data_IF_939428141972
#
_entry.id   IF_939428141972
#
_cell.length_a   1.000
_cell.length_b   1.000
_cell.length_c   1.000
_cell.angle_alpha   90.00
_cell.angle_beta   90.00
_cell.angle_gamma   90.00
#
_symmetry.space_group_name_H-M   'P 1'
#
loop_
_entity.id
_entity.type
_entity.pdbx_description
1 polymer ?
#
# COMPACT_ATOMS: atom_id res chain seq x y z
N UNK A 1 -17.52 -37.21 53.56
CA UNK A 1 -17.14 -37.94 52.93
C UNK A 1 -15.80 -37.58 51.59
N UNK A 2 -15.27 -37.21 50.88
CA UNK A 2 -14.72 -37.13 50.01
C UNK A 2 -14.49 -38.43 49.23
N UNK A 3 -15.38 -38.34 48.10
CA UNK A 3 -15.13 -39.27 47.18
C UNK A 3 -13.33 -39.02 46.19
N UNK A 4 -12.80 -40.36 46.86
CA UNK A 4 -11.43 -40.71 45.99
C UNK A 4 -11.46 -40.50 43.95
N UNK A 5 -10.79 -39.86 43.62
CA UNK A 5 -11.11 -39.96 42.01
C UNK A 5 -10.38 -41.10 41.78
N UNK A 6 -10.76 -41.96 41.44
CA UNK A 6 -10.27 -43.29 41.05
C UNK A 6 -8.87 -42.99 39.76
N UNK A 7 -7.74 -42.57 40.13
CA UNK A 7 -6.82 -42.69 38.37
C UNK A 7 -6.86 -43.51 37.37
N UNK A 8 -7.29 -43.62 36.51
CA UNK A 8 -7.66 -44.93 35.85
C UNK A 8 -5.85 -44.52 34.75
N UNK A 9 -5.11 -45.72 35.18
CA UNK A 9 -3.94 -45.79 34.49
C UNK A 9 -4.09 -46.91 32.92
N UNK A 10 -3.95 -46.00 31.92
CA UNK A 10 -4.28 -46.23 30.61
C UNK A 10 -2.72 -47.03 30.39
N UNK A 11 -2.73 -47.97 29.18
CA UNK A 11 -1.85 -48.89 28.78
C UNK A 11 -1.14 -47.90 28.00
N UNK A 12 0.15 -47.77 27.68
CA UNK A 12 1.37 -46.61 26.99
C UNK A 12 0.07 -46.54 25.47
N UNK A 13 0.16 -47.98 24.63
CA UNK A 13 -0.51 -47.18 23.75
C UNK A 13 -2.03 -46.92 23.62
N UNK A 14 -2.86 -47.13 24.47
CA UNK A 14 -3.83 -46.25 24.58
C UNK A 14 -3.76 -44.89 25.04
N UNK A 15 -2.70 -44.75 25.95
CA UNK A 15 -2.49 -43.31 26.11
C UNK A 15 -2.19 -42.40 25.50
N UNK A 16 -1.41 -42.94 23.88
CA UNK A 16 -0.01 -42.58 22.91
C UNK A 16 -1.75 -42.17 21.71
N UNK A 17 -2.66 -43.40 21.77
CA UNK A 17 -3.77 -43.40 21.21
C UNK A 17 -4.86 -42.21 21.68
N UNK A 18 -5.04 -41.82 22.67
CA UNK A 18 -6.06 -40.92 23.54
C UNK A 18 -5.03 -39.25 22.97
N UNK A 19 -3.69 -39.47 23.37
CA UNK A 19 -3.28 -38.11 23.39
C UNK A 19 -3.03 -37.56 21.63
N UNK A 20 -2.76 -38.63 20.70
CA UNK A 20 -3.28 -38.48 18.82
C UNK A 20 -4.77 -37.59 18.89
N UNK A 21 -5.43 -38.06 19.40
CA UNK A 21 -7.02 -38.11 19.30
C UNK A 21 -7.18 -36.41 20.05
N UNK A 22 -6.53 -36.24 21.68
CA UNK A 22 -6.83 -35.00 21.64
C UNK A 22 -6.12 -34.05 20.87
N UNK A 23 -4.97 -34.62 20.38
CA UNK A 23 -4.25 -33.09 20.00
C UNK A 23 -5.00 -33.02 18.85
N UNK A 24 -5.29 -33.40 17.47
CA UNK A 24 -6.50 -33.47 16.72
C UNK A 24 -7.56 -32.30 17.42
N UNK A 25 -8.16 -32.37 18.36
CA UNK A 25 -9.32 -31.82 18.97
C UNK A 25 -9.23 -30.34 19.57
N UNK A 26 -7.23 -30.27 20.07
CA UNK A 26 -6.56 -28.84 20.39
C UNK A 26 -7.41 -27.83 19.25
N UNK A 27 -7.85 -26.38 19.44
CA UNK A 27 -7.46 -25.51 18.61
C UNK A 27 -6.42 -25.43 18.25
N UNK A 28 -6.14 -24.97 16.98
CA UNK A 28 -4.77 -24.50 16.19
C UNK A 28 -4.25 -23.25 17.21
N UNK A 29 -3.48 -23.36 17.46
CA UNK A 29 -2.22 -22.35 17.91
C UNK A 29 -3.02 -20.79 17.26
N UNK A 30 -3.34 -19.59 18.09
CA UNK A 30 -3.96 -18.68 17.88
C UNK A 30 -2.29 -17.95 17.03
N UNK A 31 -2.31 -18.29 16.08
CA UNK A 31 -1.15 -17.36 15.15
C UNK A 31 -1.68 -15.93 14.67
N UNK A 32 -0.89 -14.99 14.74
CA UNK A 32 -0.89 -13.86 13.59
C UNK A 32 -0.42 -14.11 12.60
N UNK A 33 -0.95 -12.95 11.30
CA UNK A 33 0.11 -13.22 9.99
C UNK A 33 1.55 -13.39 10.25
N UNK A 34 1.50 -12.01 10.65
CA UNK A 34 3.84 -12.50 11.15
C UNK A 34 4.03 -13.53 11.90
N UNK A 35 3.35 -14.09 13.07
CA UNK A 35 3.99 -15.49 13.33
C UNK A 35 3.83 -16.31 12.52
N UNK A 36 2.34 -16.58 11.74
CA UNK A 36 2.49 -17.81 10.81
C UNK A 36 3.47 -17.57 9.89
N UNK A 37 4.07 -16.23 8.98
CA UNK A 37 4.55 -16.08 7.74
C UNK A 37 6.22 -16.62 8.56
N UNK A 38 6.59 -15.95 9.49
CA UNK A 38 7.80 -16.45 10.70
C UNK A 38 8.16 -18.09 10.72
N UNK A 39 6.66 -19.00 10.61
CA UNK A 39 6.98 -20.33 11.59
C UNK A 39 6.67 -20.99 9.73
N UNK A 40 5.78 -20.86 8.96
CA UNK A 40 5.58 -21.97 7.55
C UNK A 40 6.70 -21.31 5.82
N UNK A 41 6.17 -19.86 6.11
CA UNK A 41 6.47 -19.13 4.87
C UNK A 41 7.91 -19.47 4.38
N UNK A 42 8.26 -20.21 2.97
CA UNK A 42 9.55 -20.46 2.20
C UNK A 42 9.36 -19.35 1.07
N UNK A 43 10.77 -18.41 0.95
CA UNK A 43 10.80 -17.27 0.23
C UNK A 43 11.84 -18.31 -1.27
N UNK A 44 11.09 -18.76 -2.33
CA UNK A 44 11.58 -19.02 -3.50
C UNK A 44 12.98 -18.06 -3.39
N UNK A 45 14.11 -18.91 -4.40
CA UNK A 45 15.28 -18.82 -4.90
C UNK A 45 14.84 -17.80 -6.54
N UNK A 46 13.62 -18.05 -6.94
CA UNK A 46 13.47 -17.11 -7.55
C UNK A 46 13.44 -15.91 -7.51
N UNK A 47 12.37 -15.51 -6.46
CA UNK A 47 11.70 -14.09 -6.14
C UNK A 47 12.30 -13.66 -4.77
N UNK A 48 13.99 -14.06 -4.34
CA UNK A 48 14.40 -13.63 -2.90
C UNK A 48 15.99 -13.35 -3.38
N UNK A 49 16.73 -12.48 -2.67
CA UNK A 49 17.74 -12.05 -3.24
C UNK A 49 18.09 -13.07 -1.66
N UNK A 50 17.84 -13.61 -1.00
CA UNK A 50 17.83 -14.31 0.47
C UNK A 50 16.69 -15.58 0.47
N UNK A 51 17.00 -16.73 0.01
CA UNK A 51 16.07 -17.68 -0.16
C UNK A 51 16.13 -18.50 1.40
N UNK A 52 15.13 -18.77 1.45
CA UNK A 52 15.02 -19.83 2.65
C UNK A 52 13.97 -19.77 3.79
N UNK A 53 13.72 -19.55 5.11
CA UNK A 53 12.64 -19.25 5.87
C UNK A 53 12.46 -17.87 5.74
N UNK A 54 11.20 -17.23 6.02
CA UNK A 54 10.66 -16.11 6.36
C UNK A 54 11.19 -15.59 7.77
N UNK A 55 11.46 -14.29 7.49
CA UNK A 55 11.73 -13.46 9.07
C UNK A 55 11.67 -12.41 8.98
N UNK A 56 10.24 -11.86 9.80
CA UNK A 56 9.63 -10.71 9.51
C UNK A 56 10.63 -9.49 9.99
N UNK A 57 11.62 -9.96 10.99
CA UNK A 57 12.25 -9.15 11.74
C UNK A 57 13.48 -8.47 10.50
N UNK A 58 13.72 -8.89 9.34
CA UNK A 58 14.22 -8.35 8.23
C UNK A 58 13.75 -7.31 7.59
N UNK A 59 12.18 -7.03 7.60
CA UNK A 59 11.23 -5.40 7.57
C UNK A 59 10.61 -5.32 8.87
N UNK A 60 11.33 -5.15 9.95
CA UNK A 60 10.04 -5.09 11.09
C UNK A 60 8.60 -4.07 10.46
N UNK A 61 8.63 -3.32 9.78
CA UNK A 61 7.65 -2.49 9.60
C UNK A 61 6.19 -3.13 9.10
N UNK A 62 7.14 -4.62 8.60
CA UNK A 62 5.79 -5.34 7.85
C UNK A 62 4.94 -6.10 8.99
N UNK A 63 5.65 -6.14 10.23
CA UNK A 63 4.66 -6.98 11.37
C UNK A 63 3.73 -6.41 11.44
N UNK A 64 3.24 -5.16 11.91
CA UNK A 64 2.34 -4.50 12.48
C UNK A 64 1.12 -4.43 11.15
N UNK A 65 1.26 -3.95 9.82
CA UNK A 65 0.73 -4.35 8.16
C UNK A 65 0.30 -5.52 8.48
N UNK A 66 1.00 -6.87 8.38
CA UNK A 66 0.31 -8.10 8.45
C UNK A 66 -0.35 -8.53 9.56
N UNK A 67 -0.33 -8.05 10.94
CA UNK A 67 -1.19 -8.69 11.87
C UNK A 67 -2.43 -7.77 11.61
N UNK A 68 -2.73 -6.73 11.22
CA UNK A 68 -3.67 -5.69 11.05
C UNK A 68 -4.57 -6.47 9.63
N UNK A 69 -4.00 -7.08 8.99
CA UNK A 69 -4.85 -7.63 7.81
C UNK A 69 -4.91 -9.10 8.15
N UNK A 70 -4.68 -10.03 9.58
CA UNK A 70 -4.86 -11.05 9.84
C UNK A 70 -5.96 -10.40 11.08
N UNK A 71 -6.14 -9.67 11.40
CA UNK A 71 -6.84 -9.42 13.00
C UNK A 71 -8.57 -9.00 12.36
N UNK A 72 -9.27 -10.32 12.78
CA UNK A 72 -10.65 -9.85 12.28
C UNK A 72 -11.25 -8.94 12.59
N UNK A 73 -10.96 -7.87 13.68
CA UNK A 73 -11.59 -6.63 13.80
C UNK A 73 -11.54 -5.79 12.75
N UNK A 74 -9.99 -5.57 12.15
CA UNK A 74 -9.80 -4.42 11.32
C UNK A 74 -10.69 -5.21 9.78
N UNK A 75 -11.81 -4.73 9.08
CA UNK A 75 -11.93 -4.86 8.05
C UNK A 75 -11.58 -4.52 6.76
N UNK A 76 -11.09 -3.00 6.51
CA UNK A 76 -10.22 -2.65 5.65
C UNK A 76 -8.72 -2.41 6.33
N UNK A 77 -8.11 -2.41 5.43
CA UNK A 77 -6.29 -1.78 5.90
C UNK A 77 -5.88 -1.28 4.28
N UNK A 78 -5.43 -0.16 4.07
CA UNK A 78 -4.55 0.62 3.01
C UNK A 78 -3.41 0.44 3.35
N UNK A 79 -2.57 0.59 2.30
CA UNK A 79 -0.89 0.54 2.27
C UNK A 79 -0.62 1.47 1.21
N UNK A 80 -0.16 2.82 1.85
CA UNK A 80 0.07 3.87 0.85
C UNK A 80 1.38 3.74 1.06
N UNK A 81 2.68 3.64 -0.33
CA UNK A 81 3.80 3.22 0.18
C UNK A 81 4.67 3.70 -0.83
N UNK A 82 6.11 3.72 -0.42
CA UNK A 82 7.21 3.93 -1.25
C UNK A 82 7.25 2.20 -2.43
N UNK A 83 7.86 2.48 -3.67
CA UNK A 83 8.45 0.96 -4.12
C UNK A 83 9.44 0.04 -2.98
N UNK A 84 9.79 -0.97 -3.43
CA UNK A 84 11.05 -1.57 -2.61
C UNK A 84 10.92 -1.46 -1.57
N UNK A 85 9.96 -1.70 -0.96
CA UNK A 85 9.39 -1.97 0.88
C UNK A 85 9.35 -3.72 0.53
N UNK A 86 8.91 -4.17 -0.30
CA UNK A 86 8.67 -5.46 0.70
C UNK A 86 7.21 -6.13 0.35
N UNK A 87 6.39 -4.92 -0.34
CA UNK A 87 4.75 -5.28 -0.87
C UNK A 87 4.56 -6.70 -1.13
N UNK A 88 4.85 -6.86 -2.45
CA UNK A 88 4.59 -8.40 -2.67
C UNK A 88 4.58 -9.67 -1.52
N UNK A 89 6.00 -9.48 -0.96
CA UNK A 89 5.83 -10.42 -0.38
C UNK A 89 5.47 -10.61 0.93
N UNK A 90 4.69 -9.44 1.64
CA UNK A 90 3.55 -9.11 2.65
C UNK A 90 2.51 -9.82 1.43
N UNK A 91 1.94 -9.34 0.55
CA UNK A 91 0.71 -9.99 -0.02
C UNK A 91 0.88 -11.56 -0.29
N UNK A 92 1.83 -11.85 -0.40
CA UNK A 92 2.31 -13.13 -0.54
C UNK A 92 1.94 -14.51 1.08
N UNK A 93 2.27 -13.46 2.00
CA UNK A 93 2.20 -13.82 3.26
C UNK A 93 0.99 -13.95 3.57
N UNK A 94 -0.10 -12.73 3.27
CA UNK A 94 -1.56 -12.87 3.48
C UNK A 94 -2.57 -14.12 3.07
N UNK A 95 -1.78 -14.07 1.52
CA UNK A 95 -2.48 -15.75 0.79
C UNK A 95 -1.81 -16.49 1.36
N UNK A 96 -0.93 -16.67 1.77
CA UNK A 96 -0.46 -18.09 2.63
C UNK A 96 -1.29 -18.43 3.68
N UNK A 97 -1.26 -16.88 4.79
CA UNK A 97 -2.35 -16.70 5.82
C UNK A 97 -3.68 -17.64 5.47
N UNK A 98 -4.83 -16.79 4.38
CA UNK A 98 -5.57 -17.01 4.06
C UNK A 98 -5.85 -18.65 3.50
N UNK A 99 -5.26 -19.44 2.80
CA UNK A 99 -5.10 -20.68 2.61
C UNK A 99 -5.14 -21.80 3.29
N UNK A 100 -4.23 -21.79 4.70
CA UNK A 100 -3.71 -22.81 5.39
C UNK A 100 -4.52 -22.24 6.89
N UNK A 101 -4.44 -21.29 7.31
CA UNK A 101 -4.90 -21.08 8.37
C UNK A 101 -6.15 -20.42 8.92
N UNK A 102 -6.69 -19.45 7.82
CA UNK A 102 -7.97 -18.95 8.16
C UNK A 102 -8.25 -18.96 6.65
N UNK A 103 -8.96 -20.55 6.28
CA UNK A 103 -8.89 -20.33 4.92
C UNK A 103 -10.68 -19.81 4.13
N UNK A 104 -10.45 -18.93 3.12
CA UNK A 104 -11.34 -18.40 2.84
C UNK A 104 -11.69 -17.66 1.47
N UNK A 105 -12.40 -17.44 0.80
CA UNK A 105 -12.71 -17.20 -0.96
C UNK A 105 -12.41 -15.74 -0.97
N UNK A 106 -11.15 -15.79 -1.79
CA UNK A 106 -9.87 -14.56 -1.63
C UNK A 106 -10.25 -14.26 -3.41
N UNK A 107 -10.43 -13.00 -3.34
CA UNK A 107 -10.14 -12.61 -4.52
C UNK A 107 -8.57 -11.29 -4.72
N UNK A 108 -8.17 -11.65 -5.82
CA UNK A 108 -6.93 -10.71 -5.71
C UNK A 108 -7.60 -10.17 -7.22
N UNK A 109 -7.01 -8.65 -7.05
CA UNK A 109 -7.05 -7.89 -8.38
C UNK A 109 -5.84 -7.28 -8.84
N UNK A 110 -5.86 -7.48 -9.70
CA UNK A 110 -4.32 -6.76 -10.72
C UNK A 110 -4.53 -5.50 -11.76
N UNK A 111 -4.19 -4.55 -11.87
CA UNK A 111 -4.07 -3.74 -12.85
C UNK A 111 -4.72 -4.20 -14.15
N UNK A 112 -3.97 -5.11 -14.63
CA UNK A 112 -4.19 -6.33 -16.34
C UNK A 112 -4.21 -7.61 -15.60
N UNK A 113 -5.22 -8.37 -17.05
CA UNK A 113 -5.24 -9.57 -16.68
C UNK A 113 -3.60 -10.20 -16.43
N UNK A 114 -2.79 -9.61 -17.22
CA UNK A 114 -1.38 -10.18 -17.79
C UNK A 114 -0.74 -9.63 -16.68
N UNK A 115 -0.52 -8.52 -15.82
CA UNK A 115 0.04 -8.36 -14.56
C UNK A 115 -0.38 -9.34 -13.60
N UNK A 116 -1.84 -10.00 -13.41
CA UNK A 116 -2.15 -11.25 -13.10
C UNK A 116 -1.85 -12.22 -13.01
N UNK A 117 -1.60 -12.68 -14.59
CA UNK A 117 -1.06 -13.58 -14.73
C UNK A 117 0.53 -13.99 -14.08
N UNK A 118 1.17 -13.14 -14.50
CA UNK A 118 2.60 -12.56 -13.89
C UNK A 118 2.51 -12.96 -12.54
N UNK A 119 1.77 -12.38 -11.91
CA UNK A 119 1.73 -12.25 -10.41
C UNK A 119 1.33 -13.81 -10.03
N UNK A 120 0.21 -14.64 -10.67
CA UNK A 120 0.21 -15.67 -10.24
C UNK A 120 1.52 -17.02 -10.50
N UNK A 121 2.07 -16.59 -11.86
CA UNK A 121 3.54 -17.88 -12.44
C UNK A 121 4.45 -17.07 -10.93
N UNK A 122 4.91 -15.88 -11.13
CA UNK A 122 6.52 -15.69 -10.48
C UNK A 122 6.07 -15.35 -9.17
N UNK A 123 4.98 -15.30 -8.47
CA UNK A 123 4.97 -15.13 -7.34
C UNK A 123 3.98 -16.05 -6.34
N UNK A 124 3.06 -16.21 -6.59
CA UNK A 124 2.38 -16.96 -6.06
C UNK A 124 2.47 -19.08 -6.17
N UNK A 125 2.71 -19.24 -7.65
CA UNK A 125 3.38 -20.50 -7.85
C UNK A 125 4.16 -21.08 -7.57
N UNK A 126 5.70 -20.03 -7.43
CA UNK A 126 6.59 -20.66 -6.50
C UNK A 126 6.42 -20.61 -5.15
N UNK A 127 5.35 -19.75 -4.40
CA UNK A 127 5.16 -19.76 -3.05
C UNK A 127 4.19 -21.22 -2.67
N UNK A 128 3.43 -21.59 -3.57
CA UNK A 128 2.74 -22.27 -3.05
C UNK A 128 3.99 -23.96 -2.93
N UNK A 129 5.01 -24.30 -4.36
CA UNK A 129 5.56 -25.35 -4.54
C UNK A 129 6.54 -25.25 -3.38
N UNK A 130 7.09 -24.10 -2.93
CA UNK A 130 8.32 -23.92 -1.61
C UNK A 130 7.65 -23.89 -0.38
N UNK A 131 6.91 -23.77 -0.39
CA UNK A 131 5.77 -23.49 1.13
C UNK A 131 5.02 -25.04 1.57
N UNK A 132 5.96 -25.69 2.84
CA UNK A 132 5.19 -27.38 2.38
C UNK A 132 3.89 -27.42 2.95
N UNK A 133 3.21 -26.68 3.56
CA UNK A 133 2.28 -26.78 4.53
C UNK A 133 1.04 -26.18 2.98
N UNK A 134 1.33 -25.56 2.27
CA UNK A 134 0.70 -24.78 1.13
C UNK A 134 0.78 -25.98 -0.24
N UNK A 135 1.83 -26.44 -0.27
CA UNK A 135 2.09 -27.40 -1.56
C UNK A 135 1.19 -28.90 -0.99
N UNK A 136 0.90 -29.05 0.15
CA UNK A 136 0.02 -30.31 0.14
C UNK A 136 -1.27 -29.74 -0.01
N UNK A 137 -2.02 -28.13 0.29
CA UNK A 137 -3.28 -27.72 0.14
C UNK A 137 -4.01 -27.77 -1.05
N UNK A 138 -2.65 -27.16 -2.04
CA UNK A 138 -3.12 -27.14 -3.59
C UNK A 138 -2.42 -28.15 -4.31
N UNK A 139 -3.66 -28.98 -4.60
CA UNK A 139 -3.33 -30.24 -6.03
C UNK A 139 -2.46 -29.25 -7.31
N UNK A 140 -1.55 -29.11 -7.33
CA UNK A 140 -1.32 -28.67 -8.80
C UNK A 140 -1.16 -29.66 -9.40
N UNK A 141 -0.94 -30.52 -9.50
CA UNK A 141 -0.59 -32.34 -10.35
C UNK A 141 -1.86 -32.59 -10.99
N UNK A 142 -3.16 -32.78 -10.45
CA UNK A 142 -4.33 -33.89 -10.67
C UNK A 142 -4.78 -32.30 -12.16
N UNK A 143 -5.32 -32.85 -13.13
CA UNK A 143 -6.17 -32.28 -14.48
C UNK A 143 -7.63 -31.96 -13.62
N UNK A 144 -8.29 -32.71 -13.06
CA UNK A 144 -9.50 -32.67 -11.99
C UNK A 144 -9.66 -31.53 -11.04
N UNK A 145 -8.24 -31.25 -10.07
CA UNK A 145 -8.06 -30.16 -9.23
C UNK A 145 -8.85 -28.81 -9.47
N UNK A 146 -9.47 -28.43 -10.88
CA UNK A 146 -9.98 -27.07 -11.38
C UNK A 146 -9.13 -25.76 -10.79
N UNK A 147 -7.88 -26.36 -10.56
CA UNK A 147 -6.47 -24.90 -10.65
C UNK A 147 -6.29 -24.68 -12.26
N UNK A 148 -5.79 -23.30 -11.90
CA UNK A 148 -5.81 -22.76 -13.36
C UNK A 148 -4.67 -21.91 -13.16
N UNK A 149 -3.93 -20.88 -14.21
CA UNK A 149 -3.05 -19.88 -13.92
C UNK A 149 -3.62 -19.28 -13.07
N UNK A 150 -4.87 -18.33 -12.98
CA UNK A 150 -5.43 -17.54 -12.61
C UNK A 150 -6.21 -17.98 -11.22
N UNK A 151 -6.63 -19.80 -11.24
CA UNK A 151 -7.34 -19.26 -9.62
C UNK A 151 -6.75 -20.96 -9.19
N UNK A 152 -6.69 -20.87 -7.58
CA UNK A 152 -6.01 -21.78 -6.65
C UNK A 152 -7.69 -22.34 -5.69
N UNK A 153 -7.60 -23.79 -5.78
CA UNK A 153 -8.70 -24.08 -5.33
C UNK A 153 -7.79 -25.12 -3.86
N UNK A 154 -8.40 -25.00 -3.04
CA UNK A 154 -7.85 -25.41 -1.54
C UNK A 154 -8.87 -25.84 -0.31
N UNK A 155 -8.93 -26.71 0.32
CA UNK A 155 -10.36 -27.10 1.36
C UNK A 155 -10.57 -25.88 2.20
N UNK A 156 -11.84 -25.07 2.00
CA UNK A 156 -12.20 -24.14 2.66
C UNK A 156 -12.51 -22.32 1.93
N UNK A 157 -11.85 -23.06 0.82
CA UNK A 157 -11.69 -21.41 -0.02
C UNK A 157 -11.10 -21.55 -1.42
N UNK A 158 -10.50 -20.20 -1.97
CA UNK A 158 -9.92 -20.45 -3.60
C UNK A 158 -9.32 -18.75 -3.74
N UNK A 159 -8.46 -18.76 -3.95
CA UNK A 159 -7.65 -17.70 -4.92
C UNK A 159 -8.11 -17.84 -6.23
N UNK A 160 -8.72 -16.13 -6.74
CA UNK A 160 -8.69 -16.31 -8.02
C UNK A 160 -8.05 -15.20 -8.24
N UNK A 161 -7.66 -14.73 -9.47
CA UNK A 161 -6.87 -13.72 -9.78
C UNK A 161 -7.30 -13.08 -11.15
N UNK A 162 -7.51 -11.36 -10.98
CA UNK A 162 -8.45 -10.87 -12.24
C UNK A 162 -8.03 -9.54 -12.44
N UNK A 163 -7.99 -8.75 -13.71
CA UNK A 163 -7.82 -7.45 -13.78
C UNK A 163 -8.91 -6.92 -13.89
N UNK A 164 -8.45 -5.35 -13.07
CA UNK A 164 -9.06 -4.41 -13.17
C UNK A 164 -10.20 -4.12 -14.17
N UNK A 165 -9.52 -4.20 -15.19
CA UNK A 165 -10.24 -4.10 -16.26
C UNK A 165 -11.52 -4.70 -17.19
N UNK A 166 -11.24 -5.93 -16.50
CA UNK A 166 -12.74 -6.85 -16.91
C UNK A 166 -13.61 -6.60 -15.91
N UNK A 167 -15.12 -6.07 -16.54
CA UNK A 167 -16.61 -6.18 -15.74
C UNK A 167 -17.26 -7.48 -15.41
N UNK A 168 -16.80 -8.57 -16.35
CA UNK A 168 -17.32 -9.57 -16.17
C UNK A 168 -16.93 -10.32 -15.52
N UNK A 169 -15.13 -10.08 -14.93
CA UNK A 169 -14.90 -11.22 -14.00
C UNK A 169 -14.90 -10.76 -12.27
N UNK A 170 -15.48 -9.20 -12.31
CA UNK A 170 -15.91 -8.85 -11.32
C UNK A 170 -17.69 -8.92 -10.98
N UNK A 171 -18.26 -9.60 -11.51
CA UNK A 171 -19.79 -10.36 -11.38
C UNK A 171 -19.61 -11.21 -10.88
N UNK A 172 -19.09 -11.78 -10.69
CA UNK A 172 -19.86 -13.82 -10.33
C UNK A 172 -19.73 -14.44 -9.53
N UNK A 173 -19.42 -13.79 -8.15
CA UNK A 173 -18.59 -14.72 -6.99
C UNK A 173 -19.02 -13.51 -5.83
N UNK A 174 -19.33 -14.46 -4.64
CA UNK A 174 -19.19 -13.86 -3.17
C UNK A 174 -17.80 -14.11 -2.55
N UNK A 175 -17.58 -13.14 -2.45
CA UNK A 175 -15.89 -12.96 -1.62
C UNK A 175 -15.85 -12.54 -0.44
N UNK A 176 -14.95 -13.55 0.63
CA UNK A 176 -14.48 -12.99 2.31
C UNK A 176 -13.45 -11.80 1.80
N UNK A 177 -12.20 -12.16 1.10
CA UNK A 177 -11.73 -11.33 1.15
C UNK A 177 -10.81 -10.51 -0.57
N UNK A 178 -10.34 -9.43 -0.08
CA UNK A 178 -10.55 -8.71 -1.13
C UNK A 178 -9.00 -8.06 -1.48
N UNK A 179 -8.14 -8.43 -1.82
CA UNK A 179 -6.72 -7.65 -2.76
C UNK A 179 -6.82 -7.21 -3.68
N UNK A 180 -6.62 -5.51 -3.62
CA UNK A 180 -6.50 -4.78 -4.83
C UNK A 180 -5.23 -4.05 -4.31
N UNK A 181 -3.87 -5.01 -5.41
CA UNK A 181 -2.78 -4.09 -5.67
C UNK A 181 -2.71 -3.55 -6.80
N UNK A 182 -1.60 -2.25 -6.50
CA UNK A 182 -1.53 -1.25 -7.29
C UNK A 182 -2.71 -0.60 -7.98
N UNK A 183 -3.66 -0.04 -7.50
CA UNK A 183 -4.85 0.58 -7.44
C UNK A 183 -4.69 1.95 -7.88
N UNK A 184 -3.96 2.95 -7.96
CA UNK A 184 -3.47 4.10 -8.81
C UNK A 184 -3.40 3.64 -10.16
N UNK A 185 -3.20 2.29 -10.69
CA UNK A 185 -2.69 1.78 -12.18
C UNK A 185 -4.43 1.20 -12.56
N UNK A 186 -5.51 1.65 -11.72
CA UNK A 186 -6.79 0.88 -12.10
C UNK A 186 -6.87 1.70 -13.02
N UNK A 187 -8.20 1.34 -14.43
CA UNK A 187 -9.06 2.32 -14.90
C UNK A 187 -9.65 3.09 -14.47
N UNK A 188 -10.58 4.43 -14.16
CA UNK A 188 -11.27 4.74 -13.99
C UNK A 188 -12.84 4.53 -13.62
N UNK A 189 -12.80 3.28 -14.54
CA UNK A 189 -14.19 2.56 -14.78
C UNK A 189 -13.82 1.05 -15.67
N UNK A 190 -14.57 0.26 -15.13
CA UNK A 190 -14.52 -1.35 -15.65
C UNK A 190 -15.52 -1.37 -16.50
N UNK A 191 -14.85 -1.03 -17.99
CA UNK A 191 -15.68 -0.31 -18.84
C UNK A 191 -17.15 0.63 -18.94
N UNK A 192 -18.21 0.53 -18.98
CA UNK A 192 -19.20 1.19 -18.58
C UNK A 192 -19.74 0.97 -17.03
N UNK A 193 -19.26 0.38 -16.21
CA UNK A 193 -20.32 -0.65 -15.36
C UNK A 193 -19.60 0.30 -14.06
N UNK A 194 -18.39 1.10 -13.87
CA UNK A 194 -18.22 2.29 -12.95
C UNK A 194 -16.67 1.59 -12.08
N UNK A 195 -16.25 2.42 -11.33
CA UNK A 195 -15.15 2.41 -10.55
C UNK A 195 -15.22 0.79 -9.94
N UNK A 196 -13.94 -0.09 -10.73
CA UNK A 196 -13.83 -1.47 -10.33
C UNK A 196 -13.34 -1.68 -8.61
N UNK A 197 -13.08 -0.68 -7.81
CA UNK A 197 -12.77 -1.11 -6.60
C UNK A 197 -14.19 -1.21 -5.51
N UNK A 198 -14.92 -0.17 -5.92
CA UNK A 198 -16.42 -0.38 -5.32
C UNK A 198 -17.04 -1.66 -5.90
N UNK A 199 -17.44 -2.04 -7.10
CA UNK A 199 -17.73 -3.09 -7.67
C UNK A 199 -17.22 -4.45 -7.18
N UNK A 200 -15.57 -4.29 -6.63
CA UNK A 200 -15.02 -5.60 -6.03
C UNK A 200 -15.71 -5.63 -4.88
N UNK A 201 -15.67 -4.32 -4.04
CA UNK A 201 -16.28 -4.38 -2.85
C UNK A 201 -17.61 -4.74 -2.19
N UNK A 202 -18.85 -4.83 -3.53
CA UNK A 202 -19.97 -5.37 -3.33
C UNK A 202 -19.97 -6.55 -3.22
N UNK A 203 -18.89 -7.63 -3.84
CA UNK A 203 -19.07 -8.69 -3.76
C UNK A 203 -18.66 -9.47 -2.12
N UNK A 204 -18.55 -8.41 -1.28
CA UNK A 204 -18.19 -9.13 0.15
C UNK A 204 -19.17 -8.87 1.24
N UNK A 205 -20.50 -8.36 0.48
CA UNK A 205 -22.02 -7.91 1.13
C UNK A 205 -22.34 -9.51 1.86
N UNK A 206 -21.94 -10.72 1.66
CA UNK A 206 -22.76 -11.42 2.28
C UNK A 206 -21.99 -12.16 3.66
N UNK A 207 -20.47 -11.20 3.13
CA UNK A 207 -19.39 -11.60 4.61
C UNK A 207 -19.52 -10.75 5.53
N UNK A 208 -19.98 -10.82 6.95
CA UNK A 208 -20.08 -10.09 8.13
C UNK A 208 -18.54 -9.81 8.58
N UNK A 209 -17.54 -10.44 8.03
CA UNK A 209 -16.18 -10.49 8.87
C UNK A 209 -15.47 -10.27 7.53
N UNK A 210 -15.94 -9.37 6.29
CA UNK A 210 -14.74 -9.27 5.49
C UNK A 210 -13.36 -8.77 5.64
N UNK A 211 -12.83 -8.82 4.63
CA UNK A 211 -11.10 -8.39 4.63
C UNK A 211 -11.27 -7.68 3.59
N UNK A 212 -11.04 -6.18 3.66
CA UNK A 212 -10.57 -5.12 2.31
C UNK A 212 -8.88 -4.97 2.24
N UNK A 213 -7.67 -5.28 1.54
CA UNK A 213 -6.69 -4.64 1.50
C UNK A 213 -6.47 -3.80 0.06
N UNK A 214 -6.02 -3.24 0.55
CA UNK A 214 -5.55 -1.99 -0.90
C UNK A 214 -4.15 -1.48 -0.27
N UNK A 215 -3.08 -2.00 -1.73
CA UNK A 215 -2.02 -1.83 -1.67
C UNK A 215 -1.63 -0.64 -2.73
N UNK A 216 -1.05 0.23 -2.60
CA UNK A 216 -0.30 1.08 -4.17
C UNK A 216 0.71 2.07 -3.80
N UNK A 217 2.03 2.64 -4.47
CA UNK A 217 2.28 3.41 -4.70
C UNK A 217 1.93 4.35 -5.21
N UNK A 218 1.54 5.62 -4.84
CA UNK A 218 0.35 6.88 -4.96
C UNK A 218 1.80 7.54 -6.09
N UNK A 219 0.15 8.10 -6.93
CA UNK A 219 0.57 9.01 -7.90
C UNK A 219 0.76 10.40 -8.54
N UNK A 220 -0.48 11.06 -8.78
CA UNK A 220 -0.39 12.54 -8.67
C UNK A 220 -1.59 13.50 -7.55
N UNK A 221 -1.32 14.14 -6.89
CA UNK A 221 -2.21 14.28 -5.80
C UNK A 221 -3.67 14.91 -6.42
N UNK A 222 -4.75 14.10 -5.83
CA UNK A 222 -6.16 14.79 -6.01
C UNK A 222 -6.54 13.32 -6.92
N UNK A 223 -5.83 12.59 -7.53
CA UNK A 223 -6.05 11.72 -8.69
C UNK A 223 -5.97 10.42 -8.26
N UNK A 224 -5.07 10.21 -7.06
CA UNK A 224 -4.45 9.16 -6.41
C UNK A 224 -5.65 8.65 -5.90
N UNK A 225 -6.62 7.17 -5.98
CA UNK A 225 -6.78 6.24 -5.15
C UNK A 225 -6.46 5.98 -4.19
N UNK A 226 -5.27 5.60 -4.16
CA UNK A 226 -4.50 5.24 -2.52
C UNK A 226 -4.47 6.41 -1.74
N UNK A 227 -4.17 7.43 -1.62
CA UNK A 227 -4.14 8.43 -1.30
C UNK A 227 -5.30 9.25 -0.63
N UNK A 228 -6.85 8.84 -1.19
CA UNK A 228 -8.01 8.93 -1.01
C UNK A 228 -8.77 8.44 -0.15
N UNK A 229 -8.10 6.76 -0.29
CA UNK A 229 -8.25 5.68 0.79
C UNK A 229 -8.13 5.98 1.69
N UNK A 230 -6.68 6.47 1.52
CA UNK A 230 -5.34 6.36 3.19
C UNK A 230 -5.93 7.54 3.77
N UNK A 231 -6.36 8.42 3.46
CA UNK A 231 -7.05 9.64 4.30
C UNK A 231 -8.16 9.30 4.76
N UNK A 232 -9.07 8.37 4.24
CA UNK A 232 -10.29 7.65 5.17
C UNK A 232 -9.84 7.10 6.22
N UNK A 233 -8.84 6.97 6.71
CA UNK A 233 -8.06 5.54 7.73
C UNK A 233 -7.08 6.33 8.97
N UNK A 234 -7.09 5.26 9.58
CA UNK A 234 -6.07 5.92 10.94
C UNK A 234 -4.48 6.55 10.55
N UNK A 235 -3.97 6.82 9.00
CA UNK A 235 -3.28 7.37 8.79
C UNK A 235 -1.91 7.27 9.79
N UNK A 236 -1.36 5.91 9.79
CA UNK A 236 -0.03 5.83 10.58
C UNK A 236 1.42 5.77 9.74
N UNK A 237 2.03 6.62 10.43
CA UNK A 237 3.70 6.60 10.04
C UNK A 237 3.98 5.43 10.68
N UNK A 238 5.42 5.04 10.39
CA UNK A 238 6.25 4.44 10.77
C UNK A 238 7.18 4.97 11.85
N UNK A 239 6.85 4.82 12.94
CA UNK A 239 8.28 5.66 13.66
C UNK A 239 9.46 4.55 14.12
N UNK A 240 10.61 5.08 14.43
CA UNK A 240 11.91 4.89 15.06
C UNK A 240 12.64 5.81 15.87
N UNK A 241 12.86 4.99 17.35
CA UNK A 241 13.32 6.00 17.76
C UNK A 241 14.89 6.56 17.51
N UNK A 242 14.97 7.45 18.42
CA UNK A 242 16.74 8.35 17.70
C UNK A 242 17.84 7.61 18.67
N UNK A 243 19.04 6.80 17.70
CA UNK A 243 19.79 6.42 18.23
C UNK A 243 20.36 7.26 19.79
N UNK A 244 20.30 8.42 20.12
CA UNK A 244 20.28 9.27 20.89
C UNK A 244 20.10 9.42 21.98
N UNK A 245 18.83 10.34 21.70
CA UNK A 245 17.68 10.34 22.30
C UNK A 245 16.87 9.68 22.98
N UNK A 246 16.78 8.38 22.47
CA UNK A 246 15.24 7.19 22.22
C UNK A 246 13.94 8.01 21.95
N UNK A 247 13.98 9.19 21.59
CA UNK A 247 12.53 10.04 20.94
C UNK A 247 11.97 9.38 19.45
N UNK A 248 10.79 8.77 19.76
CA UNK A 248 10.18 8.09 17.99
C UNK A 248 9.88 9.34 17.41
N UNK A 249 10.51 9.11 16.11
CA UNK A 249 9.98 9.89 15.13
C UNK A 249 9.97 8.96 13.49
N UNK A 250 9.10 9.86 12.87
CA UNK A 250 9.21 9.15 11.37
C UNK A 250 10.59 8.91 10.52
N UNK A 251 10.85 8.71 9.88
CA UNK A 251 12.20 9.11 9.14
C UNK A 251 11.78 10.25 7.64
N UNK A 252 11.84 11.02 8.01
CA UNK A 252 11.51 11.88 7.17
C UNK A 252 12.57 12.40 6.22
N UNK A 253 12.11 12.62 4.76
CA UNK A 253 13.11 13.34 3.37
C UNK A 253 13.70 14.86 4.34
N UNK A 254 13.11 15.69 4.79
CA UNK A 254 13.49 16.88 5.16
C UNK A 254 14.32 17.16 6.31
N UNK A 255 14.70 15.85 7.14
CA UNK A 255 15.69 15.49 7.85
C UNK A 255 16.93 14.49 7.30
N UNK A 256 16.83 14.69 6.34
CA UNK A 256 18.11 14.09 5.61
C UNK A 256 19.52 15.00 5.21
N UNK A 257 20.35 14.87 5.60
CA UNK A 257 21.68 15.61 5.71
C UNK A 257 22.77 14.87 5.09
N UNK A 258 23.12 15.22 3.71
CA UNK A 258 24.00 15.13 2.81
C UNK A 258 24.96 16.04 1.97
N UNK A 259 26.43 15.29 1.87
CA UNK A 259 26.67 16.81 0.82
C UNK A 259 26.57 16.35 -0.18
N UNK A 260 25.95 17.26 -0.87
CA UNK A 260 26.10 17.19 -2.51
C UNK A 260 27.07 17.14 -3.35
N UNK A 261 28.56 17.50 -2.49
CA UNK A 261 29.81 17.43 -3.89
C UNK A 261 30.92 15.88 -3.56
N UNK A 262 30.13 15.44 -2.21
CA UNK A 262 31.05 14.28 -2.10
C UNK A 262 29.96 13.95 -0.52
N UNK A 263 29.12 12.31 -1.73
CA UNK A 263 28.44 11.87 -0.95
C UNK A 263 29.18 10.53 -0.21
N UNK A 264 30.50 10.15 -0.26
CA UNK A 264 31.44 9.40 0.42
C UNK A 264 31.42 9.99 1.90
N UNK A 265 31.46 11.27 2.90
CA UNK A 265 30.87 11.88 3.53
C UNK A 265 29.61 10.84 4.27
N UNK A 266 29.02 9.97 3.55
CA UNK A 266 27.80 9.53 3.96
C UNK A 266 26.78 10.33 4.43
N UNK A 267 25.15 9.67 4.07
CA UNK A 267 24.06 9.99 4.67
C UNK A 267 23.63 10.39 6.06
N UNK A 268 23.47 11.21 6.91
CA UNK A 268 22.83 11.18 8.10
C UNK A 268 21.53 11.57 7.98
N UNK A 269 20.59 11.17 8.90
CA UNK A 269 19.28 11.76 9.32
C UNK A 269 19.43 12.65 10.50
N UNK A 270 18.72 13.70 10.81
CA UNK A 270 18.97 14.43 11.78
C UNK A 270 17.22 14.32 12.52
N UNK A 271 17.62 14.12 14.21
CA UNK A 271 16.54 14.03 15.04
C UNK A 271 15.42 14.98 15.47
N UNK A 272 14.40 14.98 15.14
CA UNK A 272 13.63 16.50 15.14
C UNK A 272 13.48 17.30 16.34
N UNK A 273 13.82 15.83 17.95
CA UNK A 273 13.73 16.67 18.87
C UNK A 273 15.48 17.21 19.62
N UNK A 274 16.37 16.34 19.37
CA UNK A 274 17.65 16.72 19.83
C UNK A 274 18.95 17.12 18.61
N UNK A 275 17.97 17.57 17.71
CA UNK A 275 18.63 18.11 16.47
C UNK A 275 19.96 17.70 16.64
N UNK A 276 20.56 15.63 16.74
CA UNK A 276 21.66 15.42 16.52
C UNK A 276 21.14 14.62 15.22
N UNK A 277 22.54 14.34 14.59
CA UNK A 277 22.48 13.55 12.98
C UNK A 277 23.21 11.86 13.82
N UNK A 278 22.51 11.32 12.78
CA UNK A 278 23.07 9.82 13.07
C UNK A 278 23.22 9.44 11.58
N UNK A 279 23.93 8.23 11.42
CA UNK A 279 24.31 7.26 10.18
C UNK A 279 22.74 6.26 10.09
N UNK A 280 22.72 6.15 8.35
CA UNK A 280 21.58 5.21 8.44
C UNK A 280 21.54 3.88 9.36
N UNK A 281 22.78 3.41 9.34
CA UNK A 281 23.00 2.03 10.25
C UNK A 281 22.83 2.64 11.82
N UNK A 282 22.80 3.30 12.08
CA UNK A 282 22.51 3.69 13.77
C UNK A 282 21.12 3.81 13.73
N UNK A 283 20.29 4.66 12.88
CA UNK A 283 18.78 4.87 12.55
C UNK A 283 18.15 3.14 12.20
N UNK A 284 18.78 2.68 10.99
CA UNK A 284 18.17 1.30 10.97
C UNK A 284 18.19 -0.14 11.96
N UNK A 285 19.41 0.36 12.64
CA UNK A 285 19.46 -0.48 14.09
C UNK A 285 18.49 -0.39 14.91
N UNK A 286 17.74 0.49 15.09
CA UNK A 286 16.88 0.67 15.75
C UNK A 286 15.27 0.36 15.03
N UNK A 287 15.18 -0.19 14.00
CA UNK A 287 13.95 -0.27 13.57
C UNK A 287 13.16 -1.30 14.25
N UNK A 288 13.56 -2.58 14.76
CA UNK A 288 13.08 -3.80 15.02
C UNK A 288 12.40 -3.22 16.46
N UNK A 289 12.59 -1.77 17.36
CA UNK A 289 11.56 -1.48 18.29
C UNK A 289 10.59 -0.33 17.33
N UNK A 290 10.72 0.05 15.99
CA UNK A 290 9.55 0.87 15.61
C UNK A 290 8.25 0.34 15.73
N UNK A 291 7.53 1.26 15.43
CA UNK A 291 6.00 1.21 15.55
C UNK A 291 4.78 2.05 14.69
N UNK A 292 4.31 1.85 14.26
CA UNK A 292 3.39 2.80 13.70
C UNK A 292 2.69 3.86 14.82
N UNK A 293 2.47 4.97 14.31
CA UNK A 293 1.69 5.67 15.13
C UNK A 293 0.78 6.57 14.41
N UNK A 294 -0.46 6.37 15.11
CA UNK A 294 -1.97 7.04 14.01
C UNK A 294 -1.92 8.83 14.29
N UNK A 295 -2.16 9.27 13.21
CA UNK A 295 -2.74 10.51 13.29
C UNK A 295 -4.15 10.74 13.40
N UNK A 296 -5.08 9.77 13.32
CA UNK A 296 -6.71 9.57 13.12
C UNK A 296 -6.93 8.14 13.85
N UNK A 297 -6.75 7.87 15.73
CA UNK A 297 -6.63 6.53 15.84
C UNK A 297 -8.22 6.51 16.30
N UNK A 298 -9.17 7.03 16.20
CA UNK A 298 -10.58 6.99 15.45
C UNK A 298 -11.31 6.42 14.24
N UNK A 299 -10.82 6.42 13.28
CA UNK A 299 -10.94 5.79 11.86
C UNK A 299 -11.07 4.20 12.28
N UNK A 300 -12.29 3.72 11.65
CA UNK A 300 -12.69 1.93 11.82
C UNK A 300 -11.58 1.04 10.64
N UNK A 301 -10.86 1.96 9.49
CA UNK A 301 -10.13 1.62 8.82
C UNK A 301 -8.68 1.82 9.34
N UNK A 302 -7.70 0.64 9.26
CA UNK A 302 -6.05 0.98 9.72
C UNK A 302 -5.35 1.20 8.26
N UNK A 303 -4.94 2.46 8.14
CA UNK A 303 -4.27 3.07 7.21
C UNK A 303 -2.18 2.91 7.62
N UNK A 304 -1.65 2.61 6.38
CA UNK A 304 -0.03 2.51 6.86
C UNK A 304 0.59 3.13 5.49
N UNK A 305 1.80 4.50 5.84
CA UNK A 305 2.54 5.32 5.33
C UNK A 305 3.55 4.91 5.72
N UNK A 306 4.54 4.19 4.39
CA UNK A 306 6.08 4.00 4.43
C UNK A 306 6.82 4.69 3.36
N UNK A 307 7.84 5.47 3.57
CA UNK A 307 8.62 5.71 2.30
C UNK A 307 9.97 4.74 2.10
N UNK A 308 11.01 5.04 1.42
CA UNK A 308 12.03 3.90 0.94
C UNK A 308 13.11 4.61 2.56
N UNK A 309 13.33 5.28 3.11
CA UNK A 309 14.00 5.77 4.15
C UNK A 309 14.15 4.66 5.52
N UNK A 310 13.05 3.78 5.23
CA UNK A 310 12.37 3.06 6.60
C UNK A 310 12.85 1.57 5.67
N UNK A 311 13.14 1.32 4.58
CA UNK A 311 13.19 -0.02 4.07
C UNK A 311 14.96 -0.57 4.19
N UNK A 312 14.63 -1.45 5.00
CA UNK A 312 16.29 -2.17 5.10
C UNK A 312 16.88 -2.99 3.41
N UNK A 313 16.07 -2.72 2.62
CA UNK A 313 16.21 -3.47 1.62
C UNK A 313 17.17 -2.39 0.71
N UNK A 314 17.04 -0.87 0.89
CA UNK A 314 17.27 -0.18 -0.03
C UNK A 314 18.67 1.33 0.55
N UNK A 315 19.45 1.20 0.05
CA UNK A 315 20.36 3.14 0.93
C UNK A 315 20.47 4.02 0.52
N UNK A 316 19.79 4.72 2.04
CA UNK A 316 19.50 6.32 1.77
C UNK A 316 20.50 7.14 1.02
N UNK A 317 21.86 6.35 0.68
CA UNK A 317 23.10 7.12 -0.20
C UNK A 317 22.44 6.95 -1.89
N UNK A 318 21.43 5.70 -2.23
CA UNK A 318 20.90 5.66 -3.23
C UNK A 318 19.30 6.42 -3.35
N UNK A 319 18.62 6.46 -2.69
CA UNK A 319 17.97 7.33 -2.86
C UNK A 319 18.31 9.00 -2.78
N UNK A 320 19.16 9.68 -1.94
CA UNK A 320 20.06 10.63 -2.73
C UNK A 320 20.87 10.64 -3.75
N UNK A 321 21.17 9.81 -4.41
CA UNK A 321 21.85 9.81 -5.59
C UNK A 321 20.67 10.14 -6.81
N UNK A 322 19.23 9.41 -6.59
CA UNK A 322 18.08 9.54 -7.64
C UNK A 322 17.66 10.60 -7.19
N UNK A 323 17.85 11.59 -5.96
CA UNK A 323 17.41 12.60 -5.98
C UNK A 323 17.75 14.48 -6.22
N UNK A 324 19.09 13.76 -6.17
CA UNK A 324 20.28 14.46 -6.96
C UNK A 324 20.17 14.83 -8.86
N UNK A 325 19.87 13.76 -9.06
CA UNK A 325 19.59 13.64 -10.93
C UNK A 325 18.40 13.54 -10.88
N UNK A 326 17.32 14.06 -9.83
CA UNK A 326 15.83 14.20 -10.40
C UNK A 326 15.83 15.52 -10.39
N UNK A 327 16.35 16.66 -9.47
CA UNK A 327 16.54 18.09 -8.90
C UNK A 327 17.28 18.33 -10.19
N UNK A 328 18.29 17.95 -10.41
CA UNK A 328 19.51 18.48 -11.96
C UNK A 328 18.54 18.16 -13.19
N UNK A 329 17.17 17.55 -13.17
CA UNK A 329 16.50 17.47 -14.51
C UNK A 329 15.19 18.14 -14.00
N UNK A 330 14.64 18.57 -13.32
CA UNK A 330 13.84 19.61 -12.86
C UNK A 330 14.10 20.93 -12.73
N UNK A 331 15.69 21.30 -12.61
CA UNK A 331 16.25 22.20 -12.65
C UNK A 331 16.32 22.81 -14.32
N UNK A 332 16.21 22.01 -15.04
CA UNK A 332 16.28 21.90 -16.49
C UNK A 332 14.77 21.69 -17.18
N UNK A 333 13.63 22.03 -16.16
CA UNK A 333 12.57 21.81 -16.66
C UNK A 333 11.78 21.11 -16.60
N UNK A 334 11.91 19.54 -16.99
CA UNK A 334 11.80 18.45 -16.69
C UNK A 334 11.41 18.05 -15.33
N UNK A 335 9.82 17.79 -14.85
CA UNK A 335 9.32 17.17 -13.35
C UNK A 335 9.38 15.91 -13.52
N UNK A 336 9.82 15.00 -14.74
CA UNK A 336 9.11 13.86 -14.38
C UNK A 336 10.02 12.83 -13.45
N UNK A 337 11.59 12.62 -13.75
CA UNK A 337 12.14 11.90 -12.62
C UNK A 337 11.51 12.28 -11.28
N UNK A 338 11.68 14.10 -11.04
CA UNK A 338 11.32 14.51 -9.35
C UNK A 338 9.85 13.88 -8.85
N UNK A 339 8.77 13.61 -10.19
CA UNK A 339 7.67 13.19 -9.76
C UNK A 339 7.71 11.44 -9.31
N UNK A 340 8.94 10.96 -10.42
CA UNK A 340 9.07 9.36 -10.23
C UNK A 340 9.42 9.15 -8.69
N UNK A 341 10.53 10.23 -8.30
CA UNK A 341 11.11 9.84 -7.29
C UNK A 341 10.15 10.20 -5.84
N UNK A 342 9.43 11.27 -5.77
CA UNK A 342 8.44 11.63 -4.80
C UNK A 342 7.47 10.33 -4.91
N UNK A 343 7.04 9.49 -5.49
CA UNK A 343 6.16 8.86 -5.93
C UNK A 343 6.67 7.38 -5.34
N UNK A 344 7.88 7.15 -6.14
CA UNK A 344 8.45 5.91 -5.63
C UNK A 344 9.43 5.90 -4.56
N UNK A 345 10.04 6.87 -3.94
CA UNK A 345 10.81 6.91 -2.70
C UNK A 345 10.27 7.15 -1.58
N UNK A 346 9.31 8.53 -1.47
CA UNK A 346 9.29 9.05 -0.79
C UNK A 346 7.43 8.23 -0.37
N UNK A 347 7.18 7.21 -1.33
CA UNK A 347 5.84 7.08 -1.25
C UNK A 347 4.44 8.36 -1.01
N UNK A 348 4.96 9.92 -1.56
CA UNK A 348 3.76 10.64 -1.46
C UNK A 348 3.34 10.92 -2.70
N UNK A 349 2.43 11.61 -2.81
CA UNK A 349 1.56 12.23 -3.91
C UNK A 349 2.42 13.30 -5.04
N UNK A 350 2.59 13.34 -6.11
CA UNK A 350 3.57 14.40 -6.62
C UNK A 350 2.00 15.43 -6.75
N UNK A 351 2.59 16.58 -6.48
CA UNK A 351 1.90 17.70 -6.76
C UNK A 351 2.52 18.64 -8.12
N UNK A 352 1.67 18.43 -9.11
CA UNK A 352 2.13 19.31 -10.23
C UNK A 352 2.10 20.64 -10.18
N UNK A 353 3.16 21.32 -9.77
CA UNK A 353 3.16 22.78 -10.08
C UNK A 353 2.50 23.45 -10.76
N UNK A 354 1.26 23.64 -10.68
CA UNK A 354 0.76 24.40 -11.13
C UNK A 354 0.99 25.65 -11.78
N UNK A 355 0.28 26.22 -12.92
CA UNK A 355 1.24 27.51 -12.68
C UNK A 355 0.42 28.53 -12.05
N UNK A 356 1.30 28.80 -11.04
CA UNK A 356 1.08 29.46 -10.35
C UNK A 356 1.25 31.12 -11.13
N UNK A 357 0.32 31.61 -11.43
CA UNK A 357 0.27 32.42 -11.88
C UNK A 357 0.36 33.30 -10.57
N UNK A 358 1.70 34.41 -11.07
CA UNK A 358 2.08 35.14 -9.64
C UNK A 358 0.99 36.31 -9.24
N UNK A 359 0.01 35.66 -8.29
CA UNK A 359 -1.36 36.61 -7.81
C UNK A 359 -1.30 37.76 -7.88
N UNK A 360 0.37 38.24 -7.48
CA UNK A 360 0.53 40.08 -7.33
C UNK A 360 0.90 40.45 -8.36
N UNK A 361 0.65 39.70 -9.60
CA UNK A 361 1.32 40.47 -10.90
C UNK A 361 -0.35 40.53 -11.37
N UNK A 362 -1.16 39.81 -11.52
CA UNK A 362 -3.06 40.02 -11.40
C UNK A 362 -3.49 41.02 -10.53
N UNK A 363 -3.27 40.81 -8.90
CA UNK A 363 -3.57 41.67 -8.43
C UNK A 363 -3.29 43.22 -8.78
N UNK A 364 -1.97 43.29 -9.02
CA UNK A 364 -1.94 44.75 -8.61
C UNK A 364 -1.92 45.20 -10.60
N UNK A 365 -2.72 44.59 -11.54
CA UNK A 365 -3.01 45.48 -12.77
C UNK A 365 -4.81 45.21 -12.55
N UNK A 366 -5.61 45.22 -11.21
CA UNK A 366 -6.56 45.24 -10.78
C UNK A 366 -6.75 46.61 -11.14
N UNK A 367 -7.70 46.90 -11.79
CA UNK A 367 -8.55 48.25 -12.07
C UNK A 367 -9.65 48.67 -11.40
N UNK A 368 -9.51 49.49 -10.10
CA UNK A 368 -11.34 49.62 -9.70
C UNK A 368 -11.68 50.96 -10.76
N UNK A 369 -13.05 50.45 -11.17
CA UNK A 369 -13.93 51.29 -11.56
C UNK A 369 -15.14 51.50 -10.94
N UNK A 370 -16.35 52.11 -11.19
CA UNK A 370 -17.50 52.58 -10.50
C UNK A 370 -18.46 51.73 -11.87
N UNK A 371 -18.25 51.71 -12.72
CA UNK A 371 -19.32 51.10 -13.58
C UNK A 371 -18.93 49.44 -13.90
N UNK A 372 -20.30 49.08 -14.13
CA UNK A 372 -20.24 47.30 -14.47
C UNK A 372 -19.41 46.90 -15.10
N UNK A 373 -18.90 47.86 -16.41
CA UNK A 373 -17.89 47.57 -17.80
C UNK A 373 -16.92 48.81 -17.68
N UNK A 374 -15.61 48.80 -17.40
CA UNK A 374 -15.02 49.89 -17.73
C UNK A 374 -15.20 50.54 -19.36
N UNK A 375 -15.17 52.00 -18.96
CA UNK A 375 -15.61 52.92 -20.03
C UNK A 375 -15.00 52.70 -21.99
N UNK A 376 -13.92 51.71 -21.69
CA UNK A 376 -13.43 51.93 -22.79
C UNK A 376 -13.01 50.55 -23.34
N UNK A 377 -14.52 49.62 -22.38
CA UNK A 377 -14.47 48.23 -23.40
C UNK A 377 -15.58 48.42 -24.75
N UNK A 378 -14.75 47.79 -25.54
CA UNK A 378 -15.41 47.81 -27.24
C UNK A 378 -16.23 46.53 -27.20
N UNK A 379 -15.54 45.25 -26.22
CA UNK A 379 -16.21 43.94 -26.98
C UNK A 379 -16.12 42.95 -25.80
N UNK A 380 -17.60 42.78 -24.99
CA UNK A 380 -17.51 42.01 -24.25
C UNK A 380 -18.48 40.26 -24.14
N UNK A 381 -17.40 39.29 -23.74
CA UNK A 381 -17.36 38.08 -24.35
C UNK A 381 -17.92 37.34 -23.00
N UNK A 382 -18.80 36.47 -23.17
CA UNK A 382 -18.69 35.69 -22.11
C UNK A 382 -18.47 33.93 -21.86
N UNK A 383 -18.03 33.10 -21.05
CA UNK A 383 -17.53 31.78 -21.15
C UNK A 383 -17.87 31.47 -20.20
N UNK A 384 -19.13 30.62 -20.40
CA UNK A 384 -19.75 29.79 -19.04
C UNK A 384 -19.88 28.38 -19.21
N UNK A 385 -18.95 27.87 -17.84
CA UNK A 385 -18.88 26.50 -17.71
C UNK A 385 -20.66 25.99 -16.76
N UNK A 386 -20.90 24.79 -17.41
CA UNK A 386 -22.15 24.56 -16.59
C UNK A 386 -21.52 23.41 -15.87
N UNK A 387 -21.92 23.36 -14.62
CA UNK A 387 -21.78 22.28 -13.79
C UNK A 387 -22.62 21.84 -12.96
N UNK A 388 -22.86 20.84 -12.32
CA UNK A 388 -24.06 20.31 -12.20
C UNK A 388 -24.66 20.91 -10.72
N UNK A 389 -24.28 21.57 -10.20
CA UNK A 389 -24.73 22.23 -8.87
C UNK A 389 -24.55 24.09 -9.31
N UNK A 390 -23.77 24.46 -10.64
CA UNK A 390 -23.43 25.79 -10.27
C UNK A 390 -22.92 26.57 -11.94
N UNK A 391 -23.18 27.33 -12.40
CA UNK A 391 -22.49 28.06 -13.38
C UNK A 391 -21.74 29.09 -12.98
N UNK A 392 -20.65 28.74 -13.61
CA UNK A 392 -19.20 29.57 -13.71
C UNK A 392 -19.34 30.64 -15.03
N UNK A 393 -19.14 31.36 -14.67
CA UNK A 393 -19.53 33.03 -15.71
C UNK A 393 -18.05 33.52 -15.54
N UNK A 394 -17.17 33.53 -16.70
CA UNK A 394 -16.04 34.14 -17.14
C UNK A 394 -16.38 35.20 -17.91
N UNK A 395 -15.99 36.69 -17.79
CA UNK A 395 -16.80 37.81 -18.82
C UNK A 395 -15.09 38.29 -19.21
N UNK A 396 -14.58 38.33 -20.60
CA UNK A 396 -14.05 38.58 -21.18
C UNK A 396 -14.13 39.79 -21.70
N UNK A 397 -13.64 41.42 -21.42
CA UNK A 397 -13.30 42.16 -22.06
C UNK A 397 -12.64 42.67 -22.45
N UNK A 398 -12.06 43.39 -23.97
CA UNK A 398 -11.09 43.90 -24.40
C UNK A 398 -11.09 45.54 -24.51
N UNK A 399 -10.20 45.98 -23.78
CA UNK A 399 -9.69 47.67 -24.42
C UNK A 399 -9.23 47.22 -25.96
N UNK A 400 -8.96 49.05 -27.14
CA UNK A 400 -8.70 48.62 -27.78
C UNK A 400 -6.75 48.64 -28.06
N UNK A 401 -6.45 47.84 -28.42
CA UNK A 401 -4.80 48.01 -28.58
C UNK A 401 -4.51 49.30 -28.99
N UNK A 402 -3.25 49.60 -28.44
CA UNK A 402 -2.64 51.01 -28.48
C UNK A 402 -1.91 50.77 -29.80
N UNK A 403 -2.06 49.66 -31.06
CA UNK A 403 -2.25 49.62 -32.06
C UNK A 403 -2.96 49.95 -33.43
N UNK A 404 -4.58 49.72 -32.62
CA UNK A 404 -5.50 50.40 -33.13
C UNK A 404 -6.05 52.15 -33.11
N UNK A 405 -5.31 52.92 -32.39
CA UNK A 405 -5.61 54.14 -32.52
C UNK A 405 -4.08 55.13 -33.16
N UNK A 406 -4.29 54.54 -34.62
CA UNK A 406 -3.61 55.07 -35.41
C UNK A 406 -4.40 55.42 -37.01
#
# INVERSE_FOLDING_TARGET
>A
MKKKRRTIELAPQTAEMFARCVAVLKPPPELTLSKWADTYRMLSAENSATPGRWHTDNAPYQREIMDAIGDQHVRKVVVMSAAQIGKTAMLMNMLGYYMHYYPAPVLVMQPTLEMGQTFSKDFLAPMIRDTPVLRVLVDTKSRYSGNTILKKNFPGGHVTIIGANSPASLASRPIKVLLCDEVDRYPASAGTEGDPLLLAQKRQTTFWDKKTVIVSTPTIKGSSRIETEFQETTREEWNVPCPKCGHYQPLRWANIVFDRHDLKKGVRHKCERCGRESSEYAWKAQEIKGHFVAANPGAAARGFHLNTLASTFCGWQEVVEKFLLAKEMLDQGDPEKMKTWVNTELGETWEEPGERLEDTELVNRREVYDAQVPEDVLVLTAGVDVQDDRFEVCLLYTSPSPRDCS
#
